data_IF_046531016722
#
_entry.id   IF_046531016722
#
_cell.length_a   1.000
_cell.length_b   1.000
_cell.length_c   1.000
_cell.angle_alpha   90.00
_cell.angle_beta   90.00
_cell.angle_gamma   90.00
#
_symmetry.space_group_name_H-M   'P 1'
#
loop_
_entity.id
_entity.type
_entity.pdbx_description
1 polymer ?
#
# COMPACT_ATOMS: atom_id res chain seq x y z
N UNK A 1 19.34 14.54 -22.71
CA UNK A 1 18.77 15.66 -22.47
C UNK A 1 17.49 15.43 -21.02
N UNK A 2 17.36 16.21 -19.87
CA UNK A 2 16.40 15.69 -19.48
C UNK A 2 15.30 16.41 -19.98
N UNK A 3 14.11 15.51 -19.87
CA UNK A 3 12.89 16.34 -20.41
C UNK A 3 11.87 17.05 -19.85
N UNK A 4 12.71 17.69 -18.02
CA UNK A 4 12.06 18.84 -17.59
C UNK A 4 12.49 18.30 -15.76
N UNK A 5 12.22 19.17 -15.21
CA UNK A 5 12.16 19.24 -13.77
C UNK A 5 10.62 18.83 -13.40
N UNK A 6 10.55 17.77 -12.52
CA UNK A 6 9.40 17.48 -12.05
C UNK A 6 9.58 17.70 -10.41
N UNK A 7 8.35 18.20 -9.78
CA UNK A 7 8.28 18.12 -7.89
C UNK A 7 7.38 16.72 -8.08
N UNK A 8 7.52 16.06 -6.96
CA UNK A 8 6.85 14.82 -6.17
C UNK A 8 6.44 15.38 -4.87
N UNK A 9 5.29 15.41 -4.49
CA UNK A 9 4.90 15.63 -2.94
C UNK A 9 4.10 14.49 -2.33
N UNK A 10 5.03 14.22 -1.25
CA UNK A 10 4.89 12.73 -0.53
C UNK A 10 6.00 12.40 -0.37
N UNK A 11 6.23 11.69 1.03
CA UNK A 11 7.72 10.60 0.89
C UNK A 11 7.07 9.24 1.09
N UNK A 12 6.11 8.65 0.95
CA UNK A 12 5.17 7.51 1.52
C UNK A 12 5.72 6.59 -0.49
N UNK A 13 5.33 5.46 0.14
CA UNK A 13 4.94 4.43 -1.47
C UNK A 13 4.73 4.84 -2.47
N UNK A 14 3.43 5.77 -2.79
CA UNK A 14 3.41 6.12 -3.56
C UNK A 14 4.16 7.38 -4.48
N UNK A 15 4.79 8.21 -3.41
CA UNK A 15 5.41 8.63 -4.03
C UNK A 15 6.92 8.52 -4.57
N UNK A 16 7.49 7.66 -3.66
CA UNK A 16 8.55 6.96 -4.07
C UNK A 16 8.99 6.46 -5.27
N UNK A 17 7.57 5.63 -5.64
CA UNK A 17 7.83 4.41 -6.78
C UNK A 17 7.60 5.61 -7.91
N UNK A 18 6.61 6.38 -7.77
CA UNK A 18 6.75 7.82 -8.94
C UNK A 18 7.65 8.59 -9.71
N UNK A 19 8.00 9.16 -7.73
CA UNK A 19 9.79 9.58 -8.01
C UNK A 19 10.49 8.77 -8.97
N UNK A 20 10.66 7.84 -8.39
CA UNK A 20 12.02 6.22 -9.07
C UNK A 20 11.20 6.63 -10.92
N UNK A 21 9.97 6.41 -11.04
CA UNK A 21 9.58 6.14 -12.30
C UNK A 21 10.15 7.16 -13.36
N UNK A 22 9.83 8.13 -12.85
CA UNK A 22 9.64 9.59 -13.79
C UNK A 22 11.53 9.73 -13.77
N UNK A 23 12.57 9.27 -13.05
CA UNK A 23 13.79 9.49 -13.19
C UNK A 23 14.17 8.64 -13.80
N UNK A 24 13.43 7.11 -14.30
CA UNK A 24 13.77 6.25 -14.97
C UNK A 24 13.37 6.58 -16.49
N UNK A 25 12.21 7.78 -16.20
CA UNK A 25 11.89 7.96 -17.34
C UNK A 25 12.75 9.01 -18.31
N UNK A 26 13.50 9.81 -17.67
CA UNK A 26 14.64 11.05 -18.08
C UNK A 26 14.21 12.40 -17.79
N UNK A 27 13.58 12.49 -16.68
CA UNK A 27 13.03 13.75 -15.67
C UNK A 27 14.08 13.74 -14.75
N UNK A 28 14.34 15.09 -14.58
CA UNK A 28 14.85 15.41 -13.23
C UNK A 28 14.24 15.48 -12.47
N UNK A 29 14.01 15.14 -11.17
CA UNK A 29 12.54 14.87 -9.95
C UNK A 29 13.36 15.45 -8.58
N UNK A 30 12.70 16.32 -8.21
CA UNK A 30 13.11 16.82 -6.78
C UNK A 30 11.42 16.55 -5.62
N UNK A 31 11.72 15.54 -4.48
CA UNK A 31 11.06 14.99 -3.88
C UNK A 31 10.64 15.32 -2.70
N UNK A 32 9.32 16.56 -2.40
CA UNK A 32 9.31 16.91 -0.90
C UNK A 32 8.41 16.32 -0.49
N UNK A 33 8.57 16.32 1.37
CA UNK A 33 7.41 15.62 2.34
C UNK A 33 7.44 16.22 3.52
N UNK A 34 6.08 16.47 4.22
CA UNK A 34 6.09 16.51 6.00
C UNK A 34 7.02 15.44 6.47
N UNK A 35 6.85 14.51 5.50
CA UNK A 35 7.81 13.31 6.46
C UNK A 35 8.45 12.09 6.02
N UNK A 36 9.31 11.72 6.34
CA UNK A 36 9.96 10.20 5.02
C UNK A 36 10.18 8.94 6.16
N UNK A 37 10.21 7.92 5.74
CA UNK A 37 10.07 6.90 6.77
C UNK A 37 10.92 6.94 7.84
N UNK A 38 11.25 6.44 9.20
CA UNK A 38 10.00 5.91 9.29
C UNK A 38 8.39 6.54 10.25
N UNK A 39 8.70 7.63 9.38
CA UNK A 39 7.14 8.34 9.86
C UNK A 39 6.19 8.80 8.63
N UNK A 40 5.63 7.79 8.02
CA UNK A 40 4.97 7.94 7.04
C UNK A 40 3.97 6.72 7.28
N UNK A 41 2.29 6.82 6.69
CA UNK A 41 1.20 5.82 6.70
C UNK A 41 1.97 4.35 6.15
N UNK A 42 2.63 4.00 5.07
CA UNK A 42 3.44 3.19 4.40
C UNK A 42 4.10 2.35 5.69
N UNK A 43 4.71 3.43 7.26
CA UNK A 43 5.85 2.46 7.13
C UNK A 43 4.61 1.34 8.28
N UNK A 44 3.51 1.49 8.75
CA UNK A 44 2.81 1.31 9.46
C UNK A 44 1.99 0.00 8.08
N UNK A 45 2.16 -0.11 7.29
CA UNK A 45 1.32 -1.32 6.41
C UNK A 45 1.99 -2.65 6.59
N UNK A 46 1.42 -3.26 6.30
CA UNK A 46 1.59 -4.70 6.53
C UNK A 46 3.23 -5.44 5.86
N UNK A 47 2.99 -5.16 4.89
CA UNK A 47 2.10 -4.99 3.68
C UNK A 47 2.20 -6.34 2.88
N UNK A 48 1.39 -6.66 2.16
CA UNK A 48 0.96 -7.51 1.21
C UNK A 48 0.59 -6.94 -0.13
N UNK A 49 0.62 -7.59 -1.20
CA UNK A 49 0.05 -7.46 -2.60
C UNK A 49 -0.89 -7.57 -2.56
N UNK A 50 -2.34 -7.16 -2.56
CA UNK A 50 -3.69 -7.95 -2.36
C UNK A 50 -4.59 -6.20 -3.28
N UNK A 51 -5.45 -6.32 -3.72
CA UNK A 51 -6.10 -5.32 -4.61
C UNK A 51 -7.51 -5.25 -3.29
N UNK A 52 -7.48 -4.53 -2.22
CA UNK A 52 -8.54 -4.78 -0.98
C UNK A 52 -9.10 -3.46 -1.75
N UNK A 53 -10.39 -3.87 -1.35
CA UNK A 53 -12.01 -2.56 -1.36
C UNK A 53 -10.91 -1.37 -2.59
N UNK A 54 -10.56 -1.39 -3.92
CA UNK A 54 -9.79 -0.28 -5.12
C UNK A 54 -10.95 -0.27 -5.78
N UNK A 55 -10.99 1.08 -6.43
CA UNK A 55 -12.12 1.79 -7.35
C UNK A 55 -11.33 2.43 -8.11
N UNK A 56 -11.63 2.32 -9.23
CA UNK A 56 -11.93 1.82 -9.99
C UNK A 56 -11.78 0.09 -10.54
N UNK A 57 -12.52 -0.74 -10.39
CA UNK A 57 -12.13 -2.47 -10.23
C UNK A 57 -11.24 -2.46 -11.90
N UNK A 58 -11.40 -1.70 -13.06
CA UNK A 58 -10.59 -2.16 -14.39
C UNK A 58 -9.35 -1.19 -14.37
N UNK A 59 -9.03 -0.46 -13.88
CA UNK A 59 -8.05 0.23 -13.78
C UNK A 59 -7.17 -0.39 -12.37
N UNK A 60 -7.95 -0.84 -11.58
CA UNK A 60 -6.94 -1.30 -10.25
C UNK A 60 -6.53 -2.72 -10.17
N UNK A 61 -7.03 -3.72 -11.08
CA UNK A 61 -6.44 -4.69 -11.46
C UNK A 61 -5.56 -4.39 -12.66
N UNK A 62 -5.50 -3.49 -13.66
CA UNK A 62 -4.23 -3.12 -14.28
C UNK A 62 -2.74 -2.99 -13.48
N UNK A 63 -3.24 -1.61 -12.31
CA UNK A 63 -2.10 -0.93 -11.63
C UNK A 63 -1.58 -2.03 -10.73
N UNK A 64 -2.77 -3.16 -10.10
CA UNK A 64 -2.37 -4.41 -9.22
C UNK A 64 -1.15 -5.41 -9.93
N UNK A 65 -1.39 -5.55 -11.52
CA UNK A 65 -1.00 -6.96 -12.34
C UNK A 65 0.14 -5.89 -12.70
N UNK A 66 0.79 -4.53 -13.06
CA UNK A 66 1.69 -4.18 -13.11
C UNK A 66 2.32 -3.69 -12.53
N UNK A 67 1.94 -3.74 -11.15
CA UNK A 67 3.04 -3.92 -9.42
C UNK A 67 3.34 -5.42 -8.96
N UNK A 68 2.22 -6.26 -9.23
CA UNK A 68 2.66 -7.88 -8.97
C UNK A 68 3.84 -8.23 -9.77
N UNK A 69 4.44 -7.59 -11.01
CA UNK A 69 5.13 -8.58 -11.84
C UNK A 69 6.46 -7.84 -11.69
N UNK A 70 6.73 -6.75 -10.72
CA UNK A 70 7.56 -5.35 -10.09
C UNK A 70 8.05 -5.94 -9.25
N UNK A 71 6.84 -6.17 -8.19
CA UNK A 71 7.53 -6.76 -7.01
C UNK A 71 8.17 -8.40 -6.86
N UNK A 72 7.12 -9.02 -7.66
CA UNK A 72 8.18 -10.44 -7.92
C UNK A 72 9.28 -10.31 -8.76
N UNK A 73 9.85 -9.55 -9.63
CA UNK A 73 10.95 -8.96 -10.02
C UNK A 73 11.94 -8.33 -8.66
N UNK A 74 11.11 -7.73 -8.18
CA UNK A 74 12.12 -7.28 -7.12
C UNK A 74 12.71 -8.19 -5.48
N UNK A 75 11.53 -9.11 -5.36
CA UNK A 75 11.60 -10.27 -4.84
C UNK A 75 12.86 -11.64 -5.09
N UNK A 76 14.07 -10.99 -6.13
CA UNK A 76 15.01 -11.46 -6.30
C UNK A 76 15.99 -10.70 -5.52
N UNK A 77 16.33 -9.50 -4.92
CA UNK A 77 16.95 -8.87 -4.21
C UNK A 77 16.61 -8.60 -2.91
N UNK A 78 17.29 -9.89 -1.86
CA UNK A 78 16.76 -9.56 -0.11
C UNK A 78 16.98 -8.07 -0.02
N UNK A 79 17.82 -7.17 -0.13
CA UNK A 79 17.80 -5.64 -0.08
C UNK A 79 16.58 -4.97 0.21
N UNK A 80 15.61 -5.49 -1.01
CA UNK A 80 14.44 -4.84 -0.93
C UNK A 80 13.25 -5.08 0.34
N UNK A 81 13.93 -6.02 0.91
CA UNK A 81 12.45 -6.63 2.01
C UNK A 81 10.96 -6.86 1.35
N UNK A 82 11.37 -7.80 0.49
CA UNK A 82 9.83 -8.47 -0.42
C UNK A 82 10.33 -10.24 -0.75
N UNK A 83 9.14 -10.63 -0.21
CA UNK A 83 9.24 -11.88 -0.20
C UNK A 83 8.09 -12.84 -0.86
N UNK A 84 8.22 -13.95 -1.77
CA UNK A 84 6.86 -14.39 -2.24
C UNK A 84 6.59 -15.46 -1.43
N UNK A 85 5.09 -15.66 -1.15
CA UNK A 85 5.05 -16.21 0.06
C UNK A 85 3.19 -17.12 -0.41
N UNK A 86 3.52 -18.06 -0.15
CA UNK A 86 1.83 -19.03 -0.11
C UNK A 86 1.39 -18.09 0.51
N UNK A 87 -0.15 -18.30 -0.26
CA UNK A 87 -1.25 -17.14 0.84
C UNK A 87 -2.44 -18.20 0.49
N UNK A 88 -3.36 -18.28 2.16
CA UNK A 88 -4.32 -18.91 1.89
C UNK A 88 -5.70 -17.71 2.48
N UNK A 89 -6.71 -17.79 1.38
CA UNK A 89 -7.57 -16.87 1.67
C UNK A 89 -9.05 -17.34 1.93
N UNK A 90 -9.45 -17.21 3.00
CA UNK A 90 -10.81 -18.16 3.44
C UNK A 90 -11.80 -17.55 3.58
N UNK A 91 -13.17 -18.80 2.90
CA UNK A 91 -14.35 -18.14 2.68
C UNK A 91 -15.47 -18.93 3.51
N UNK A 92 -16.18 -18.43 4.02
CA UNK A 92 -17.45 -18.60 4.62
C UNK A 92 -18.67 -19.27 3.63
N UNK A 93 -18.54 -19.00 2.66
CA UNK A 93 -19.44 -18.84 1.37
C UNK A 93 -18.56 -18.81 -0.29
N UNK A 94 -19.56 -20.06 -1.03
CA UNK A 94 -18.32 -20.46 -2.23
C UNK A 94 -18.74 -18.56 -2.92
N UNK A 95 -17.05 -18.32 -3.36
CA UNK A 95 -16.65 -16.86 -3.78
C UNK A 95 -16.64 -17.27 -5.66
N UNK A 96 -17.25 -16.40 -6.37
CA UNK A 96 -16.55 -16.24 -8.15
C UNK A 96 -15.08 -16.22 -7.67
N UNK A 97 -14.79 -16.41 -8.99
CA UNK A 97 -13.40 -15.87 -9.67
C UNK A 97 -12.47 -14.73 -8.76
N UNK A 98 -11.77 -14.41 -8.40
CA UNK A 98 -11.35 -13.09 -8.44
C UNK A 98 -11.07 -12.30 -9.52
N UNK A 99 -11.33 -10.71 -9.95
CA UNK A 99 -11.11 -10.61 -10.90
C UNK A 99 -9.41 -10.15 -11.24
N UNK A 100 -8.50 -10.70 -10.25
CA UNK A 100 -7.35 -10.84 -10.13
C UNK A 100 -6.42 -11.83 -10.04
N UNK A 101 -7.32 -12.68 -10.04
CA UNK A 101 -6.69 -14.40 -10.53
C UNK A 101 -5.54 -14.58 -11.31
N UNK A 102 -5.89 -14.12 -12.80
CA UNK A 102 -4.47 -13.94 -13.54
C UNK A 102 -3.77 -13.53 -13.36
N UNK A 103 -3.72 -12.02 -12.30
CA UNK A 103 -2.25 -11.84 -11.89
C UNK A 103 -1.02 -12.32 -11.02
N UNK A 104 -1.69 -13.32 -10.30
CA UNK A 104 -0.56 -13.98 -9.44
C UNK A 104 -0.39 -15.65 -9.95
N UNK A 105 0.77 -16.23 -8.94
CA UNK A 105 1.02 -17.17 -9.48
C UNK A 105 0.31 -18.55 -8.71
N UNK A 106 0.12 -19.39 -9.30
CA UNK A 106 -0.64 -20.35 -8.58
C UNK A 106 -1.63 -20.69 -7.96
N UNK A 107 -2.63 -20.02 -8.51
CA UNK A 107 -4.30 -19.99 -8.01
C UNK A 107 -4.65 -21.14 -8.20
N UNK A 108 -5.61 -21.59 -7.08
CA UNK A 108 -6.40 -22.82 -6.84
C UNK A 108 -7.28 -22.18 -5.42
N UNK A 109 -8.44 -23.57 -6.19
CA UNK A 109 -9.69 -23.36 -4.66
C UNK A 109 -9.38 -24.91 -4.17
N UNK A 110 -9.53 -24.67 -2.79
CA UNK A 110 -9.48 -25.88 -2.09
C UNK A 110 -10.56 -25.56 -1.19
N UNK A 111 -10.95 -26.61 -1.06
CA UNK A 111 -12.19 -27.44 -0.10
C UNK A 111 -12.00 -28.33 1.01
N UNK A 112 -11.28 -28.97 0.86
CA UNK A 112 -10.58 -29.73 2.24
C UNK A 112 -9.68 -29.44 3.52
N UNK A 113 -9.82 -29.55 4.15
CA UNK A 113 -9.06 -29.42 5.60
C UNK A 113 -8.94 -28.29 6.30
N UNK A 114 -9.96 -27.46 5.84
CA UNK A 114 -10.31 -25.72 6.40
C UNK A 114 -10.27 -25.62 7.58
N UNK A 115 -10.26 -24.55 8.21
CA UNK A 115 -10.49 -23.97 9.72
C UNK A 115 -12.42 -24.04 9.57
N UNK A 116 -12.60 -24.15 10.99
CA UNK A 116 -13.81 -24.30 11.19
C UNK A 116 -14.75 -23.75 10.93
N UNK A 117 -16.20 -23.68 10.02
CA UNK A 117 -17.26 -22.48 9.46
C UNK A 117 -16.29 -21.86 8.30
N UNK A 118 -15.47 -22.47 7.94
CA UNK A 118 -15.10 -22.31 6.22
C UNK A 118 -15.67 -23.19 5.02
N UNK A 119 -15.68 -23.05 4.36
CA UNK A 119 -16.45 -23.70 3.08
C UNK A 119 -15.02 -23.62 1.82
N UNK A 120 -14.54 -22.48 1.63
CA UNK A 120 -13.64 -22.42 0.41
C UNK A 120 -12.21 -21.70 0.78
N UNK A 121 -11.33 -22.04 -0.01
CA UNK A 121 -9.94 -21.22 0.29
C UNK A 121 -9.60 -21.32 -0.95
N UNK A 122 -9.07 -19.62 -1.30
CA UNK A 122 -7.94 -19.56 -2.53
C UNK A 122 -6.74 -19.62 -2.22
N UNK A 123 -5.91 -20.53 -2.78
CA UNK A 123 -4.65 -20.17 -2.52
C UNK A 123 -3.75 -19.79 -3.79
N UNK A 124 -2.98 -19.17 -3.61
CA UNK A 124 -1.82 -18.19 -4.78
C UNK A 124 -0.69 -18.14 -3.82
N UNK A 125 0.38 -17.72 -4.80
CA UNK A 125 1.31 -17.09 -4.09
C UNK A 125 1.27 -15.32 -4.28
N UNK A 126 2.06 -14.46 -3.09
CA UNK A 126 1.98 -13.31 -3.64
C UNK A 126 2.90 -12.58 -2.98
N UNK A 127 3.07 -11.25 -3.15
CA UNK A 127 4.06 -10.57 -2.51
C UNK A 127 3.72 -10.54 -1.05
N UNK A 128 4.75 -10.54 0.31
CA UNK A 128 5.05 -9.38 1.36
C UNK A 128 5.87 -8.73 1.24
N UNK A 129 6.05 -7.55 1.95
CA UNK A 129 6.60 -6.03 1.68
C UNK A 129 6.73 -6.07 3.19
N UNK A 130 8.50 -5.80 3.71
CA UNK A 130 8.76 -5.34 4.74
C UNK A 130 8.96 -4.15 5.01
N UNK A 131 7.99 -3.25 4.91
CA UNK A 131 7.91 -1.66 4.85
C UNK A 131 8.85 -1.01 5.14
N UNK A 132 9.55 -1.03 6.47
CA UNK A 132 10.57 -0.49 6.91
C UNK A 132 12.12 -0.50 6.21
N UNK A 133 11.88 -1.88 5.54
CA UNK A 133 13.31 -2.34 4.34
C UNK A 133 13.05 -1.62 2.90
N UNK A 134 11.86 -1.84 2.45
CA UNK A 134 11.29 -1.36 1.08
C UNK A 134 11.48 0.14 0.81
N UNK A 135 10.69 0.69 2.12
CA UNK A 135 11.14 2.10 2.05
C UNK A 135 12.41 3.01 2.19
N UNK A 136 13.09 2.24 2.44
CA UNK A 136 14.97 2.20 2.95
C UNK A 136 15.17 1.92 1.64
N UNK A 137 14.88 1.03 0.68
CA UNK A 137 15.62 0.25 -0.46
C UNK A 137 14.63 1.59 -1.43
N UNK A 138 13.57 2.19 -1.52
CA UNK A 138 12.94 2.86 -2.24
C UNK A 138 14.18 4.05 -2.15
N UNK A 139 13.41 4.60 -1.15
CA UNK A 139 14.92 5.96 -1.05
C UNK A 139 16.33 6.00 -1.46
N UNK A 140 16.96 4.99 -1.21
CA UNK A 140 17.86 4.52 -1.69
C UNK A 140 18.05 4.25 -3.47
N UNK A 141 17.14 3.99 -4.13
CA UNK A 141 17.01 4.16 -5.35
C UNK A 141 16.77 5.08 -6.00
N UNK A 142 15.76 5.75 -5.22
CA UNK A 142 15.48 7.40 -5.78
C UNK A 142 16.71 8.09 -5.92
N UNK A 143 17.79 8.03 -4.58
CA UNK A 143 18.99 8.85 -4.57
C UNK A 143 20.14 7.93 -5.43
N UNK A 144 19.95 6.86 -5.93
CA UNK A 144 20.91 6.56 -6.48
C UNK A 144 20.75 6.98 -8.28
N UNK A 145 19.50 7.32 -9.02
CA UNK A 145 19.09 7.62 -9.69
C UNK A 145 19.50 9.22 -10.19
N UNK A 146 19.57 9.79 -8.61
CA UNK A 146 20.25 11.06 -9.01
C UNK A 146 19.15 12.12 -8.86
N UNK A 147 17.86 11.70 -7.99
CA UNK A 147 16.52 12.23 -7.18
C UNK A 147 17.48 13.28 -5.70
N UNK A 148 16.75 14.49 -5.96
CA UNK A 148 16.85 14.80 -4.86
C UNK A 148 15.47 15.29 -3.93
N UNK A 149 15.33 14.95 -2.14
CA UNK A 149 14.96 15.40 -1.67
C UNK A 149 14.94 16.26 -0.46
N UNK A 150 13.19 16.84 -0.01
CA UNK A 150 13.64 17.92 0.68
C UNK A 150 12.41 17.70 2.20
N UNK A 151 12.82 17.74 3.10
CA UNK A 151 11.95 17.76 4.13
C UNK A 151 10.90 19.27 4.44
N UNK A 152 9.88 19.24 3.27
CA UNK A 152 9.03 20.40 3.00
C UNK A 152 7.59 20.12 3.08
N UNK A 153 6.94 20.96 3.61
CA UNK A 153 5.45 20.74 4.11
C UNK A 153 4.92 21.78 2.93
N UNK A 154 4.43 20.96 1.66
CA UNK A 154 3.23 21.86 0.81
C UNK A 154 1.66 22.15 1.44
N UNK A 155 1.74 23.57 1.42
CA UNK A 155 -0.06 24.14 2.12
C UNK A 155 -0.48 24.80 0.72
N UNK A 156 -0.07 24.78 -0.02
CA UNK A 156 -0.80 25.22 -1.76
C UNK A 156 -0.04 25.09 -2.90
N UNK A 157 -0.50 24.30 -3.66
CA UNK A 157 0.03 23.78 -5.17
C UNK A 157 0.05 25.12 -5.78
N UNK A 158 -0.42 25.94 -5.69
CA UNK A 158 -0.58 26.92 -6.86
C UNK A 158 0.01 27.82 -6.67
N UNK A 159 1.34 28.15 -5.22
CA UNK A 159 2.23 28.56 -5.22
C UNK A 159 3.71 28.09 -5.69
N UNK A 160 3.44 26.78 -5.83
CA UNK A 160 4.80 26.42 -6.29
C UNK A 160 4.84 25.40 -8.09
N UNK A 161 3.73 25.52 -8.37
CA UNK A 161 3.81 25.27 -9.57
C UNK A 161 4.29 25.96 -10.66
N UNK A 162 5.03 26.93 -10.63
CA UNK A 162 6.04 28.04 -11.69
C UNK A 162 7.35 27.41 -11.52
N UNK A 163 7.38 26.64 -10.54
CA UNK A 163 9.02 26.28 -10.01
C UNK A 163 9.64 25.21 -10.65
N UNK A 164 8.38 24.04 -11.32
CA UNK A 164 8.78 23.16 -11.69
C UNK A 164 7.94 22.81 -13.29
N UNK A 165 8.47 21.94 -14.01
CA UNK A 165 7.45 21.65 -15.40
C UNK A 165 6.30 21.21 -14.78
N UNK A 166 6.10 19.75 -14.46
CA UNK A 166 5.15 18.85 -13.53
C UNK A 166 5.15 19.28 -11.80
N UNK A 167 4.03 19.01 -11.19
CA UNK A 167 3.80 18.87 -9.80
C UNK A 167 2.99 17.35 -9.91
N UNK A 168 3.50 16.45 -9.36
CA UNK A 168 2.93 15.12 -8.48
C UNK A 168 2.44 14.89 -7.36
N UNK A 169 0.88 15.05 -7.11
CA UNK A 169 0.43 15.20 -5.64
C UNK A 169 0.34 13.81 -5.29
N UNK A 170 1.47 13.37 -4.40
CA UNK A 170 0.96 12.08 -3.75
C UNK A 170 0.71 11.86 -2.46
N UNK A 171 -0.12 12.86 -1.79
CA UNK A 171 -0.33 13.81 0.02
C UNK A 171 -0.90 12.57 0.42
N UNK A 172 -1.64 11.90 -0.14
CA UNK A 172 -2.56 10.91 0.89
C UNK A 172 -3.41 11.43 1.39
N UNK A 173 -3.92 11.41 2.71
CA UNK A 173 -4.77 11.79 3.49
C UNK A 173 -5.14 13.53 3.41
N UNK A 174 -3.61 14.14 3.37
CA UNK A 174 -3.09 15.68 3.30
C UNK A 174 -3.82 16.29 1.97
N UNK A 175 -4.14 14.93 0.69
CA UNK A 175 -5.04 15.48 -0.53
C UNK A 175 -6.32 16.34 -0.27
N UNK A 176 -6.47 15.72 1.10
CA UNK A 176 -8.56 16.58 1.14
C UNK A 176 -8.27 17.69 1.99
N UNK A 177 -7.64 18.18 2.55
CA UNK A 177 -7.02 19.86 2.86
C UNK A 177 -6.73 20.44 2.17
N UNK A 178 -5.59 20.00 1.19
CA UNK A 178 -4.84 20.95 -0.32
C UNK A 178 -5.76 21.54 -0.98
N UNK A 179 -6.73 20.12 -1.42
CA UNK A 179 -7.19 20.40 -2.49
C UNK A 179 -8.86 20.69 -2.53
N UNK A 180 -9.46 20.87 -1.03
CA UNK A 180 -10.79 20.74 -0.80
C UNK A 180 -11.93 19.40 -1.27
N UNK A 181 -10.98 17.86 -1.08
CA UNK A 181 -11.63 17.33 -1.54
C UNK A 181 -11.86 16.50 -0.41
N UNK A 182 -13.31 16.23 -0.44
CA UNK A 182 -14.24 15.69 0.52
C UNK A 182 -14.60 14.43 0.71
N UNK A 183 -14.16 13.73 -0.74
CA UNK A 183 -14.08 12.49 -0.95
C UNK A 183 -13.32 11.69 0.17
N UNK A 184 -12.02 12.65 0.78
CA UNK A 184 -10.63 11.85 1.13
C UNK A 184 -11.36 12.06 2.78
N UNK A 185 -11.08 10.54 3.46
CA UNK A 185 -11.01 10.39 4.49
C UNK A 185 -10.12 9.28 5.20
N UNK A 186 -10.08 9.05 6.68
CA UNK A 186 -9.20 8.50 6.94
C UNK A 186 -10.02 6.59 7.49
N UNK A 187 -9.32 5.60 7.41
CA UNK A 187 -9.68 4.95 7.72
C UNK A 187 -8.60 4.01 8.53
N UNK A 188 -8.89 4.15 9.70
CA UNK A 188 -8.19 3.72 10.51
C UNK A 188 -7.60 2.31 10.71
N UNK A 189 -6.70 1.61 10.95
CA UNK A 189 -6.22 0.14 11.29
C UNK A 189 -5.31 0.05 12.35
N UNK A 190 -5.57 -0.76 13.04
CA UNK A 190 -4.78 -1.13 14.09
C UNK A 190 -3.90 -2.72 13.50
N UNK A 191 -2.81 -2.87 13.81
CA UNK A 191 -2.02 -4.13 13.66
C UNK A 191 -0.91 -4.31 15.03
N UNK A 192 -0.55 -5.89 15.10
CA UNK A 192 -0.12 -6.35 16.09
C UNK A 192 1.53 -7.02 15.14
N UNK A 193 2.50 -6.74 15.94
CA UNK A 193 3.87 -7.41 15.53
C UNK A 193 3.52 -8.31 16.61
N UNK A 194 3.89 -9.71 16.43
CA UNK A 194 4.17 -11.30 17.17
C UNK A 194 5.22 -11.63 17.03
N UNK A 195 5.61 -12.41 18.04
CA UNK A 195 6.53 -13.43 17.54
C UNK A 195 6.33 -14.91 17.38
N UNK A 196 6.37 -15.24 16.53
CA UNK A 196 6.00 -16.89 15.68
C UNK A 196 7.29 -16.85 14.38
N UNK A 197 7.04 -18.85 14.13
CA UNK A 197 8.13 -19.08 13.67
C UNK A 197 6.87 -19.47 12.55
N UNK A 198 5.31 -19.16 12.08
CA UNK A 198 5.09 -19.55 11.22
C UNK A 198 5.14 -18.87 9.83
N UNK A 199 5.06 -19.40 8.64
CA UNK A 199 5.81 -18.88 7.82
C UNK A 199 5.11 -18.59 6.26
N UNK A 200 3.23 -19.20 6.28
CA UNK A 200 2.70 -18.87 5.36
C UNK A 200 1.46 -17.84 5.93
N UNK A 201 1.20 -17.30 5.00
CA UNK A 201 0.65 -16.00 4.57
C UNK A 201 -1.09 -16.91 4.45
N UNK A 202 -1.95 -16.12 6.08
CA UNK A 202 -4.10 -16.55 6.45
C UNK A 202 -4.22 -15.42 6.09
N UNK A 203 -5.77 -15.55 5.02
CA UNK A 203 -6.64 -13.93 5.18
C UNK A 203 -7.84 -14.66 5.51
N UNK A 204 -8.45 -13.62 6.19
CA UNK A 204 -10.07 -13.95 5.99
C UNK A 204 -10.34 -11.85 5.78
N UNK A 205 -11.00 -11.77 4.11
CA UNK A 205 -11.01 -10.11 3.65
C UNK A 205 -12.77 -9.97 4.03
N UNK A 206 -13.37 -10.60 4.54
CA UNK A 206 -14.60 -10.36 4.88
C UNK A 206 -14.98 -9.56 5.92
N UNK A 207 -16.23 -8.72 5.60
CA UNK A 207 -16.18 -7.89 6.79
C UNK A 207 -17.35 -8.25 7.80
N UNK A 208 -17.47 -8.32 8.83
CA UNK A 208 -16.44 -7.73 9.97
C UNK A 208 -15.59 -8.46 10.43
N UNK A 209 -14.94 -9.34 10.20
CA UNK A 209 -13.90 -10.78 10.46
C UNK A 209 -13.02 -10.17 10.37
N UNK A 210 -12.80 -9.71 9.11
CA UNK A 210 -10.99 -8.86 8.75
C UNK A 210 -9.94 -9.34 9.28
N UNK A 211 -9.58 -10.20 8.93
CA UNK A 211 -7.84 -10.83 9.48
C UNK A 211 -7.23 -11.06 8.51
N UNK A 212 -5.73 -10.73 9.10
CA UNK A 212 -4.88 -11.24 8.24
C UNK A 212 -3.45 -11.94 9.11
N UNK A 213 -2.90 -12.36 8.40
CA UNK A 213 -1.40 -13.13 9.42
C UNK A 213 -0.51 -12.73 8.26
N UNK A 214 0.32 -11.87 8.84
CA UNK A 214 1.30 -11.86 7.25
C UNK A 214 3.08 -11.96 7.96
N UNK A 215 3.58 -13.10 7.82
CA UNK A 215 4.63 -13.11 7.92
C UNK A 215 5.95 -12.50 7.55
N UNK A 216 6.86 -11.87 8.36
CA UNK A 216 8.38 -11.44 7.88
C UNK A 216 9.47 -12.16 8.19
N UNK A 217 10.67 -11.17 8.27
CA UNK A 217 11.90 -12.51 8.06
C UNK A 217 11.84 -12.43 9.74
N UNK A 218 11.67 -11.49 10.63
CA UNK A 218 11.88 -11.54 12.27
C UNK A 218 10.96 -11.81 13.30
N UNK A 219 9.82 -11.45 12.63
CA UNK A 219 8.44 -10.95 13.26
C UNK A 219 6.67 -11.61 12.18
N UNK A 220 6.10 -11.33 13.10
CA UNK A 220 4.58 -11.53 11.85
C UNK A 220 3.83 -10.46 12.10
N UNK A 221 2.68 -9.62 11.67
CA UNK A 221 2.13 -8.61 11.48
C UNK A 221 0.59 -9.54 11.83
N UNK A 222 -0.09 -9.05 12.23
CA UNK A 222 -1.51 -9.80 12.54
C UNK A 222 -2.49 -8.54 12.78
N UNK A 223 -3.37 -8.18 11.84
CA UNK A 223 -4.63 -7.55 11.39
C UNK A 223 -5.57 -7.82 11.34
N UNK A 224 -6.74 -7.48 11.55
CA UNK A 224 -6.74 -6.03 11.43
C UNK A 224 -8.07 -5.09 11.91
N UNK A 225 -7.81 -4.28 11.35
CA UNK A 225 -9.27 -3.57 11.83
C UNK A 225 -9.29 -2.01 10.85
N UNK A 226 -10.53 -1.73 9.95
CA UNK A 226 -10.69 -0.87 9.24
C UNK A 226 -12.33 0.08 9.68
N UNK A 227 -11.93 0.98 10.06
CA UNK A 227 -12.53 1.93 11.24
C UNK A 227 -12.80 3.65 10.62
N UNK A 228 -13.89 3.35 9.13
CA UNK A 228 -13.75 4.67 8.80
C UNK A 228 -14.27 5.97 9.51
N UNK A 229 -13.94 7.30 9.09
CA UNK A 229 -13.53 8.48 9.60
C UNK A 229 -13.10 8.60 11.17
N UNK A 230 -12.10 7.37 11.38
CA UNK A 230 -11.86 7.46 12.60
C UNK A 230 -10.14 8.08 13.06
N UNK A 231 -9.69 9.14 13.17
CA UNK A 231 -8.62 9.62 13.20
C UNK A 231 -7.49 9.23 14.68
N UNK A 232 -7.93 8.29 15.34
CA UNK A 232 -7.10 7.96 16.50
C UNK A 232 -6.02 7.45 16.18
N UNK A 233 -4.93 7.71 16.28
CA UNK A 233 -3.58 7.28 16.29
C UNK A 233 -3.03 6.46 17.13
N UNK A 234 -4.01 6.07 18.48
CA UNK A 234 -3.23 5.54 19.83
C UNK A 234 -3.92 4.11 19.66
N UNK A 235 -2.90 3.09 19.91
CA UNK A 235 -3.72 1.29 20.01
C UNK A 235 -4.52 1.60 20.97
N UNK A 236 -5.67 0.66 20.44
CA UNK A 236 -6.45 0.26 21.88
C UNK A 236 -6.80 -1.12 22.09
N UNK A 237 -6.85 -1.39 23.38
CA UNK A 237 -6.80 -3.02 23.82
C UNK A 237 -7.87 -3.44 22.97
N UNK A 238 -9.52 -3.04 23.09
CA UNK A 238 -10.58 -3.87 22.29
C UNK A 238 -9.71 -3.95 21.09
N UNK A 239 -9.50 -3.60 19.85
CA UNK A 239 -9.03 -3.35 18.72
C UNK A 239 -7.58 -4.63 18.92
N UNK A 240 -6.96 -4.62 19.70
CA UNK A 240 -6.19 -5.64 19.98
C UNK A 240 -6.82 -6.96 20.24
N UNK A 241 -7.44 -6.91 21.21
CA UNK A 241 -8.32 -8.21 21.82
C UNK A 241 -9.06 -8.68 20.64
N UNK A 242 -9.71 -7.84 19.62
CA UNK A 242 -10.50 -8.53 18.69
C UNK A 242 -9.63 -8.73 17.58
N UNK A 243 -8.45 -8.53 16.90
CA UNK A 243 -7.38 -8.89 16.22
C UNK A 243 -6.47 -10.32 15.98
N UNK A 244 -6.32 -10.62 17.65
CA UNK A 244 -5.73 -11.92 18.56
C UNK A 244 -6.99 -13.05 17.88
N UNK A 245 -8.18 -12.48 18.35
CA UNK A 245 -9.26 -13.08 18.36
C UNK A 245 -9.84 -13.65 16.98
N UNK A 246 -9.59 -12.88 16.15
CA UNK A 246 -9.93 -13.17 14.71
C UNK A 246 -8.75 -14.03 13.94
N UNK A 247 -7.45 -13.65 14.31
CA UNK A 247 -6.35 -14.17 13.58
C UNK A 247 -6.10 -15.98 14.30
N UNK A 248 -6.94 -16.35 15.53
CA UNK A 248 -6.68 -17.88 16.08
C UNK A 248 -8.03 -18.04 15.72
N UNK A 249 -8.94 -17.46 15.32
CA UNK A 249 -9.89 -18.31 14.12
C UNK A 249 -8.91 -19.46 13.22
N UNK A 250 -8.37 -18.58 12.38
CA UNK A 250 -7.57 -19.40 11.13
C UNK A 250 -6.60 -20.03 11.90
N UNK A 251 -5.56 -19.33 12.61
CA UNK A 251 -4.78 -20.47 13.55
C UNK A 251 -4.68 -20.16 14.90
N UNK A 252 -4.95 -21.45 15.75
CA UNK A 252 -5.10 -21.44 17.04
C UNK A 252 -4.13 -21.14 18.07
N UNK A 253 -2.65 -21.57 17.44
CA UNK A 253 -1.16 -21.17 18.35
C UNK A 253 -1.14 -19.56 18.33
N UNK A 254 -2.24 -18.54 17.55
CA UNK A 254 -1.98 -17.11 18.08
C UNK A 254 -2.52 -16.89 18.75
N UNK A 255 -3.59 -17.62 19.75
CA UNK A 255 -4.17 -17.21 20.75
C UNK A 255 -3.56 -16.43 22.55
N UNK A 256 -2.50 -17.39 22.61
CA UNK A 256 -1.43 -16.82 23.28
C UNK A 256 0.14 -16.00 22.92
N UNK A 257 -0.25 -15.69 21.86
CA UNK A 257 0.94 -15.35 21.03
C UNK A 257 1.83 -13.95 21.76
N UNK A 258 3.16 -13.65 21.82
CA UNK A 258 3.62 -12.92 22.55
C UNK A 258 3.57 -11.63 21.54
N UNK A 259 3.11 -10.59 21.90
CA UNK A 259 2.45 -9.20 21.40
C UNK A 259 4.08 -8.31 21.12
N UNK A 260 4.90 -8.23 20.22
CA UNK A 260 6.03 -7.32 20.92
C UNK A 260 5.77 -5.53 20.67
N UNK A 261 4.52 -5.31 19.55
CA UNK A 261 4.45 -4.16 19.30
C UNK A 261 3.06 -3.77 18.78
N UNK A 262 2.18 -3.20 19.53
CA UNK A 262 0.70 -2.43 18.70
C UNK A 262 0.94 -1.45 17.51
N UNK A 263 0.54 -1.20 16.60
CA UNK A 263 1.06 0.01 15.28
C UNK A 263 -0.65 0.51 14.90
N UNK A 264 -1.04 1.83 14.81
CA UNK A 264 -1.96 2.31 14.03
C UNK A 264 -1.54 3.17 13.04
N UNK A 265 -2.00 2.94 11.83
CA UNK A 265 -1.82 3.47 10.89
C UNK A 265 -3.58 4.04 10.07
N UNK A 266 -3.62 5.34 9.84
CA UNK A 266 -4.32 5.84 8.46
C UNK A 266 -4.52 5.74 7.25
N UNK A 267 -4.94 4.17 6.69
CA UNK A 267 -5.19 4.66 5.07
C UNK A 267 -5.84 5.19 4.43
N UNK A 268 -5.36 6.36 3.69
CA UNK A 268 -6.06 7.33 2.93
C UNK A 268 -7.45 6.79 2.00
N UNK A 269 -8.80 6.72 2.58
CA UNK A 269 -9.93 6.12 1.73
C UNK A 269 -10.20 7.22 0.90
N UNK A 270 -10.69 6.76 -0.36
CA UNK A 270 -11.59 7.42 -1.24
C UNK A 270 -12.56 6.72 -1.81
N UNK A 271 -13.63 6.92 -2.58
CA UNK A 271 -14.61 6.58 -3.18
C UNK A 271 -13.90 5.59 -4.60
N UNK A 272 -12.78 6.43 -4.61
CA UNK A 272 -12.16 5.97 -5.83
C UNK A 272 -10.59 6.56 -5.73
N UNK A 273 -9.51 5.52 -6.62
CA UNK A 273 -7.97 6.33 -6.49
C UNK A 273 -8.24 7.87 -7.41
N UNK A 274 -7.83 8.68 -7.22
CA UNK A 274 -7.41 9.83 -7.85
C UNK A 274 -6.25 9.86 -8.72
N UNK A 275 -6.27 9.77 -10.22
CA UNK A 275 -5.38 9.28 -10.55
C UNK A 275 -5.78 9.82 -12.19
N UNK A 276 -5.35 11.48 -12.24
CA UNK A 276 -5.63 12.15 -13.17
C UNK A 276 -4.91 13.81 -13.34
N UNK A 277 -4.56 14.54 -14.30
CA UNK A 277 -3.90 15.15 -14.88
C UNK A 277 -5.26 17.12 -14.55
N UNK A 278 -4.78 17.76 -14.16
CA UNK A 278 -5.38 19.19 -14.36
C UNK A 278 -4.49 20.11 -14.33
N UNK A 279 -4.86 21.64 -15.17
CA UNK A 279 -4.18 22.43 -15.24
C UNK A 279 -4.32 23.14 -14.23
N UNK A 280 -3.18 23.48 -13.08
CA UNK A 280 -3.35 25.03 -12.45
C UNK A 280 -2.26 25.96 -12.51
N UNK A 281 -2.43 27.20 -12.82
CA UNK A 281 -1.40 28.52 -12.84
C UNK A 281 -0.50 28.08 -14.68
N UNK A 282 -0.82 27.53 -15.27
CA UNK A 282 -0.87 26.88 -16.27
C UNK A 282 0.33 25.97 -16.69
N UNK A 283 0.32 25.33 -15.61
CA UNK A 283 1.31 24.14 -15.38
C UNK A 283 0.52 22.69 -14.92
N UNK A 284 1.10 21.59 -14.99
CA UNK A 284 0.56 20.30 -14.80
C UNK A 284 0.14 19.69 -13.55
N UNK A 285 -1.23 19.58 -12.78
CA UNK A 285 -1.03 19.19 -11.35
C UNK A 285 -1.28 17.52 -11.81
N UNK A 286 -0.86 16.83 -11.59
CA UNK A 286 -0.73 15.19 -11.52
C UNK A 286 -1.28 14.87 -10.32
N UNK A 287 -2.47 13.96 -9.72
CA UNK A 287 -2.87 13.73 -9.00
C UNK A 287 -2.67 11.86 -8.83
N UNK A 288 -2.35 11.60 -7.66
CA UNK A 288 -2.32 10.02 -7.34
C UNK A 288 -1.97 9.48 -6.22
N UNK A 289 -3.36 9.83 -5.44
CA UNK A 289 -3.74 9.30 -4.19
C UNK A 289 -5.55 8.77 -4.18
N UNK A 290 -5.52 8.34 -2.90
CA UNK A 290 -6.44 8.13 -2.86
C UNK A 290 -6.88 6.28 -2.82
N UNK A 291 -5.55 5.60 -2.28
CA UNK A 291 -5.36 4.16 -2.29
C UNK A 291 -6.05 3.43 -1.27
N UNK A 292 -6.75 3.44 -0.12
CA UNK A 292 -7.17 3.30 0.56
C UNK A 292 -5.96 2.14 1.09
N UNK A 293 -6.77 0.92 1.35
CA UNK A 293 -6.00 0.03 1.76
C UNK A 293 -4.85 -0.59 0.92
N UNK A 294 -5.02 -0.30 -0.77
CA UNK A 294 -4.41 -1.08 -1.75
C UNK A 294 -2.85 0.34 -2.10
N UNK A 295 -2.40 0.94 -1.51
CA UNK A 295 -1.72 1.86 -1.72
C UNK A 295 -0.06 1.10 -2.14
N UNK A 296 0.10 0.25 -1.56
CA UNK A 296 1.56 -0.87 -2.26
C UNK A 296 1.25 -1.48 -3.35
N UNK A 297 -0.18 -2.11 -3.41
CA UNK A 297 -0.72 -3.18 -4.03
C UNK A 297 -0.60 -2.37 -5.52
N UNK A 298 -0.80 -1.23 -5.45
CA UNK A 298 -1.13 -0.56 -6.43
C UNK A 298 -0.09 0.74 -7.45
N UNK A 299 1.41 0.47 -6.40
CA UNK A 299 2.17 2.23 -6.33
C UNK A 299 2.58 1.78 -7.69
N UNK A 300 3.59 0.77 -8.11
CA UNK A 300 4.45 0.92 -9.33
C UNK A 300 3.34 1.17 -10.42
N UNK A 301 2.08 0.37 -10.84
CA UNK A 301 1.47 0.31 -11.84
C UNK A 301 0.55 1.85 -11.76
N UNK A 302 0.04 2.78 -10.55
CA UNK A 302 -0.06 3.97 -10.94
C UNK A 302 1.24 5.28 -11.02
N UNK A 303 2.23 4.36 -10.91
CA UNK A 303 3.19 5.26 -10.74
C UNK A 303 3.22 5.40 -12.92
N UNK A 304 3.45 3.95 -13.39
CA UNK A 304 3.41 3.88 -14.63
C UNK A 304 2.46 5.07 -15.51
N UNK A 305 1.17 4.75 -15.11
CA UNK A 305 0.29 5.70 -15.20
C UNK A 305 0.43 7.43 -15.15
N UNK A 306 1.01 7.57 -13.97
CA UNK A 306 1.56 9.00 -14.05
C UNK A 306 2.85 9.74 -14.82
N UNK A 307 3.64 9.09 -14.98
CA UNK A 307 4.66 8.46 -16.22
C UNK A 307 4.11 8.90 -17.63
N UNK A 308 2.74 8.13 -18.11
CA UNK A 308 1.85 8.65 -18.97
C UNK A 308 1.53 9.92 -19.10
N UNK A 309 0.92 10.48 -18.34
CA UNK A 309 0.19 11.18 -17.88
C UNK A 309 1.62 12.84 -18.14
N UNK A 310 2.89 12.64 -17.63
CA UNK A 310 3.45 13.50 -17.49
C UNK A 310 3.94 13.56 -19.03
N UNK A 311 3.83 13.13 -19.73
CA UNK A 311 4.43 13.09 -21.38
C UNK A 311 3.50 13.66 -22.50
N UNK A 312 1.98 13.46 -21.76
CA UNK A 312 1.23 13.97 -22.54
C UNK A 312 1.12 15.75 -22.48
#
# INVERSE_FOLDING_TARGET
MSKGHSLVVGGGVSGLSTAIRLLEDGWTVTLWSSNFSPNTTSDVAAALWYPFLSSPVEKTNLWGSNTYDVLKHLSGNPDTGISMTQTYEYFREHQPDPSWKDSVDDFERLSDDLPADYVECFSFITSIIEMPVYLKWLMQKFDNLGGTSELKTVTDFSKIQNEFNIVVNCTGLDSGSLLNDTEVFPIRGQVLRVKTDLKEMHLDQQIPTLAYIVPRSNDMILGGVAQQDDWNLVPTKEDSDFILEKCSLLIPELKDVEIIEELVGLRPGRSSVRLDKEIVSDRPLIHNYGHGGSGVTLSWGCADDVVRLANE
#
